data_IF_053086233807
#
_entry.id   IF_053086233807
#
_cell.length_a   1.000
_cell.length_b   1.000
_cell.length_c   1.000
_cell.angle_alpha   90.00
_cell.angle_beta   90.00
_cell.angle_gamma   90.00
#
_symmetry.space_group_name_H-M   'P 1'
#
loop_
_entity.id
_entity.type
_entity.pdbx_description
1 polymer ?
#
# COMPACT_ATOMS: atom_id res chain seq x y z
N UNK A 1 -45.36 5.70 13.52
CA UNK A 1 -45.58 5.38 11.65
C UNK A 1 -44.29 6.36 11.08
N UNK A 2 -43.67 6.07 10.48
CA UNK A 2 -42.34 6.98 9.77
C UNK A 2 -43.34 7.56 8.53
N UNK A 3 -43.29 9.16 8.42
CA UNK A 3 -43.89 9.18 7.08
C UNK A 3 -42.91 9.25 6.07
N UNK A 4 -43.34 8.71 4.98
CA UNK A 4 -42.66 8.56 3.72
C UNK A 4 -42.29 10.03 3.23
N UNK A 5 -41.11 11.28 3.42
CA UNK A 5 -41.03 12.77 2.85
C UNK A 5 -40.77 11.47 1.42
N UNK A 6 -42.26 11.83 0.52
CA UNK A 6 -41.83 12.17 -1.08
C UNK A 6 -40.96 13.04 -1.42
N UNK A 7 -39.63 12.96 -1.88
CA UNK A 7 -38.62 13.92 -1.94
C UNK A 7 -39.77 14.24 -3.71
N UNK A 8 -40.43 15.42 -3.96
CA UNK A 8 -40.57 16.27 -5.22
C UNK A 8 -40.01 15.99 -5.86
N UNK A 9 -40.08 15.19 -7.02
CA UNK A 9 -39.12 15.63 -8.00
C UNK A 9 -39.46 17.29 -8.88
N UNK A 10 -38.75 18.27 -8.32
CA UNK A 10 -38.49 19.59 -9.00
C UNK A 10 -38.74 19.26 -10.59
N UNK A 11 -40.04 19.56 -11.22
CA UNK A 11 -39.54 19.78 -12.57
C UNK A 11 -40.11 20.96 -12.66
N UNK A 12 -38.93 21.58 -14.22
CA UNK A 12 -39.03 22.95 -14.27
C UNK A 12 -40.04 22.88 -15.62
N UNK A 13 -41.23 23.92 -15.75
CA UNK A 13 -41.89 23.00 -16.85
C UNK A 13 -41.65 23.61 -18.21
N UNK A 14 -40.24 24.55 -17.82
CA UNK A 14 -40.14 25.07 -19.12
C UNK A 14 -38.95 24.43 -19.60
N UNK A 15 -38.10 23.09 -19.04
CA UNK A 15 -37.22 22.53 -19.73
C UNK A 15 -37.69 20.75 -20.31
N UNK A 16 -37.88 20.90 -21.81
CA UNK A 16 -38.03 19.83 -21.99
C UNK A 16 -37.46 17.99 -21.23
N UNK A 17 -38.40 17.28 -20.99
CA UNK A 17 -38.13 16.72 -19.69
C UNK A 17 -36.94 15.48 -20.27
N UNK A 18 -36.58 15.24 -21.49
CA UNK A 18 -35.25 14.84 -22.22
C UNK A 18 -34.31 15.26 -21.72
N UNK A 19 -34.03 16.67 -21.31
CA UNK A 19 -33.24 17.29 -20.85
C UNK A 19 -32.95 17.24 -19.60
N UNK A 20 -34.16 17.40 -18.83
CA UNK A 20 -34.13 17.47 -17.35
C UNK A 20 -33.74 15.80 -17.34
N UNK A 21 -33.74 14.74 -18.03
CA UNK A 21 -32.86 13.64 -17.55
C UNK A 21 -31.96 13.17 -17.82
N UNK A 22 -31.25 14.03 -18.94
CA UNK A 22 -30.11 14.09 -19.15
C UNK A 22 -29.09 14.75 -18.05
N UNK A 23 -29.47 16.03 -17.39
CA UNK A 23 -28.96 16.83 -15.98
C UNK A 23 -29.19 15.68 -14.98
N UNK A 24 -30.10 15.05 -14.53
CA UNK A 24 -30.12 13.86 -14.00
C UNK A 24 -29.80 12.98 -13.65
N UNK A 25 -29.18 12.48 -14.62
CA UNK A 25 -28.40 11.34 -14.97
C UNK A 25 -26.59 11.77 -14.94
N UNK A 26 -26.39 13.05 -15.28
CA UNK A 26 -25.08 13.70 -15.00
C UNK A 26 -25.33 13.39 -13.46
N UNK A 27 -25.95 14.19 -12.44
CA UNK A 27 -25.72 14.31 -10.93
C UNK A 27 -26.34 13.11 -10.45
N UNK A 28 -26.37 11.79 -11.26
CA UNK A 28 -26.32 10.82 -10.48
C UNK A 28 -25.14 10.39 -10.55
N UNK A 29 -24.39 10.58 -11.78
CA UNK A 29 -23.36 9.95 -12.15
C UNK A 29 -22.24 10.81 -11.42
N UNK A 30 -21.82 11.87 -11.38
CA UNK A 30 -20.98 12.60 -10.60
C UNK A 30 -21.41 12.68 -8.96
N UNK A 31 -22.16 11.92 -8.03
CA UNK A 31 -22.35 11.50 -6.89
C UNK A 31 -21.81 9.94 -6.79
N UNK A 32 -22.13 9.48 -7.67
CA UNK A 32 -21.75 7.74 -7.94
C UNK A 32 -19.58 8.62 -8.00
N UNK A 33 -19.51 8.57 -8.34
CA UNK A 33 -18.08 9.28 -8.49
C UNK A 33 -17.77 9.84 -7.29
N UNK A 34 -18.05 10.71 -6.95
CA UNK A 34 -17.88 11.21 -5.82
C UNK A 34 -17.80 10.51 -4.98
N UNK A 35 -18.55 9.49 -4.89
CA UNK A 35 -18.68 8.45 -3.50
C UNK A 35 -17.02 7.27 -3.85
N UNK A 36 -17.08 6.59 -4.84
CA UNK A 36 -16.20 6.27 -5.30
C UNK A 36 -14.41 6.74 -4.72
N UNK A 37 -14.63 7.83 -4.92
CA UNK A 37 -13.08 8.81 -4.95
C UNK A 37 -13.37 8.57 -3.29
N UNK A 38 -14.42 9.08 -2.53
CA UNK A 38 -14.15 9.06 -1.15
C UNK A 38 -13.46 7.85 -0.44
N UNK A 39 -14.65 6.60 -1.23
CA UNK A 39 -14.26 5.09 -1.01
C UNK A 39 -12.40 4.61 -1.38
N UNK A 40 -11.94 5.18 -2.22
CA UNK A 40 -10.53 5.07 -2.62
C UNK A 40 -9.88 5.51 -1.63
N UNK A 41 -10.51 7.43 -1.00
CA UNK A 41 -9.09 8.04 -0.04
C UNK A 41 -9.45 6.94 1.23
N UNK A 42 -10.63 6.25 1.61
CA UNK A 42 -10.48 5.64 2.77
C UNK A 42 -9.84 4.13 2.63
N UNK A 43 -9.42 3.87 1.87
CA UNK A 43 -8.79 2.29 1.54
C UNK A 43 -7.95 2.16 2.48
N UNK A 44 -7.74 1.05 3.09
CA UNK A 44 -6.84 0.57 4.18
C UNK A 44 -6.32 -0.53 3.76
N UNK A 45 -5.06 -1.22 4.02
CA UNK A 45 -4.21 -2.47 3.84
C UNK A 45 -5.45 -3.17 4.91
N UNK A 46 -5.57 -4.86 4.13
CA UNK A 46 -5.76 -5.21 5.72
C UNK A 46 -4.63 -6.07 6.04
N UNK A 47 -4.79 -6.39 7.06
CA UNK A 47 -3.15 -6.84 8.22
C UNK A 47 -3.05 -8.14 7.22
N UNK A 48 -3.91 -9.15 6.97
CA UNK A 48 -3.55 -10.72 6.53
C UNK A 48 -2.86 -10.24 5.16
N UNK A 49 -2.95 -9.20 4.37
CA UNK A 49 -2.88 -8.65 3.01
C UNK A 49 -1.36 -8.74 2.60
N UNK A 50 -0.64 -9.22 1.42
CA UNK A 50 0.57 -8.89 1.30
C UNK A 50 0.48 -7.80 0.74
N UNK A 51 1.92 -6.87 0.82
CA UNK A 51 2.02 -5.50 -0.16
C UNK A 51 1.83 -5.56 -1.26
N UNK A 52 2.73 -7.10 -2.14
CA UNK A 52 2.45 -6.94 -3.36
C UNK A 52 0.63 -6.91 -3.97
N UNK A 53 -0.01 -7.79 -3.09
CA UNK A 53 -1.62 -8.09 -3.49
C UNK A 53 -2.03 -6.62 -3.07
N UNK A 54 -1.81 -5.88 -2.42
CA UNK A 54 -2.38 -4.60 -1.93
C UNK A 54 -2.32 -3.50 -2.88
N UNK A 55 -0.61 -3.57 -3.45
CA UNK A 55 -0.40 -2.91 -4.05
C UNK A 55 -1.58 -2.56 -5.64
N UNK A 56 -1.25 -4.15 -6.18
CA UNK A 56 -2.41 -4.48 -7.31
C UNK A 56 -4.14 -4.27 -7.17
N UNK A 57 -4.34 -4.32 -5.67
CA UNK A 57 -5.80 -3.98 -5.48
C UNK A 57 -6.03 -1.88 -5.40
N UNK A 58 -4.73 -1.36 -4.70
CA UNK A 58 -4.63 -0.30 -4.99
C UNK A 58 -4.55 0.91 -6.39
N UNK A 59 -4.14 0.56 -7.29
CA UNK A 59 -3.94 0.83 -8.72
C UNK A 59 -5.46 -0.05 -9.16
N UNK A 60 -5.96 -0.98 -9.19
CA UNK A 60 -7.49 -1.41 -9.86
C UNK A 60 -8.37 -0.33 -9.19
N UNK A 61 -8.30 0.27 -8.09
CA UNK A 61 -8.92 0.76 -7.48
C UNK A 61 -9.08 2.65 -7.96
N UNK A 62 -7.62 2.62 -8.38
CA UNK A 62 -7.16 4.10 -8.78
C UNK A 62 -7.77 3.98 -10.13
N UNK A 63 -7.70 3.08 -11.11
CA UNK A 63 -7.96 2.76 -12.63
C UNK A 63 -9.73 3.12 -12.53
N UNK A 64 -10.58 2.42 -11.90
CA UNK A 64 -11.70 2.52 -11.59
C UNK A 64 -12.54 4.25 -11.37
N UNK A 65 -11.35 4.85 -11.00
CA UNK A 65 -11.77 5.77 -10.70
C UNK A 65 -12.07 6.90 -12.33
N UNK A 66 -10.77 6.58 -13.04
CA UNK A 66 -10.96 6.61 -14.56
C UNK A 66 -12.39 7.00 -15.63
N UNK A 67 -12.97 5.80 -15.27
CA UNK A 67 -14.51 5.61 -15.52
C UNK A 67 -15.24 6.42 -15.06
N UNK A 68 -14.84 7.51 -14.23
CA UNK A 68 -16.31 8.39 -13.41
C UNK A 68 -15.43 10.17 -14.20
N UNK A 69 -14.15 9.39 -15.08
CA UNK A 69 -13.62 10.59 -15.52
C UNK A 69 -12.73 11.60 -14.12
N UNK A 70 -12.51 10.84 -13.06
CA UNK A 70 -11.81 11.39 -11.79
C UNK A 70 -10.39 11.26 -12.16
N UNK A 71 -9.22 11.52 -12.19
CA UNK A 71 -8.07 11.63 -12.41
C UNK A 71 -7.10 11.90 -10.68
N UNK A 72 -6.81 10.80 -10.69
CA UNK A 72 -6.04 10.99 -9.45
C UNK A 72 -4.58 11.30 -9.33
N UNK A 73 -3.75 11.75 -9.67
CA UNK A 73 -2.27 12.27 -9.56
C UNK A 73 -1.50 11.70 -8.96
N UNK A 74 -0.15 11.42 -9.48
CA UNK A 74 0.51 10.77 -8.60
C UNK A 74 1.03 10.94 -7.36
N UNK A 75 1.08 12.27 -6.81
CA UNK A 75 1.24 12.74 -5.02
C UNK A 75 0.38 11.94 -4.38
N UNK A 76 -0.88 12.68 -5.18
CA UNK A 76 -2.02 12.51 -4.43
C UNK A 76 -2.18 10.96 -3.55
N UNK A 77 -2.45 10.04 -4.61
CA UNK A 77 -2.23 8.83 -4.79
C UNK A 77 -1.29 7.94 -3.65
N UNK A 78 0.21 9.07 -4.25
CA UNK A 78 1.31 8.38 -2.25
C UNK A 78 0.99 8.54 -1.56
N UNK A 79 0.25 9.79 -1.34
CA UNK A 79 -0.54 10.31 -0.27
C UNK A 79 -1.15 9.47 0.65
N UNK A 80 -1.95 8.83 -0.20
CA UNK A 80 -3.70 8.08 -0.05
C UNK A 80 -2.55 6.90 0.41
N UNK A 81 -1.59 6.08 -0.47
CA UNK A 81 -1.59 5.05 -0.35
C UNK A 81 -0.61 4.61 0.95
N UNK A 82 0.32 5.49 1.03
CA UNK A 82 1.53 6.04 2.55
C UNK A 82 0.05 5.90 3.87
N UNK A 83 -0.87 6.30 4.30
CA UNK A 83 -1.91 6.71 4.66
C UNK A 83 -3.04 5.51 4.89
N UNK A 84 -3.02 4.84 3.82
CA UNK A 84 -3.66 3.43 3.91
C UNK A 84 -2.62 2.26 4.26
N UNK A 85 -1.31 1.67 4.83
CA UNK A 85 -0.87 1.27 5.00
C UNK A 85 -0.93 1.05 6.38
N UNK A 86 -0.39 -0.01 6.61
CA UNK A 86 -0.12 -0.12 8.36
C UNK A 86 0.93 0.53 9.05
N UNK A 87 1.00 0.93 10.09
CA UNK A 87 2.51 1.78 10.51
C UNK A 87 3.67 1.16 10.52
N UNK A 88 4.01 -0.20 10.35
CA UNK A 88 5.71 -0.80 10.06
C UNK A 88 5.35 -0.73 8.82
N UNK A 89 5.04 -0.50 7.47
CA UNK A 89 5.03 -0.21 6.35
C UNK A 89 5.33 1.50 5.70
N UNK A 90 4.42 2.03 6.90
CA UNK A 90 4.56 3.75 6.79
C UNK A 90 6.06 4.33 7.67
N UNK A 91 6.51 3.26 8.30
CA UNK A 91 8.20 4.00 7.99
C UNK A 91 9.52 3.11 7.25
N UNK A 92 9.11 2.51 6.73
CA UNK A 92 9.53 1.84 5.51
C UNK A 92 9.51 2.52 3.78
N UNK A 93 8.21 3.05 3.97
CA UNK A 93 7.46 4.28 2.79
C UNK A 93 8.14 5.35 2.90
N UNK A 94 8.46 5.85 3.96
CA UNK A 94 9.25 6.81 4.66
C UNK A 94 11.09 6.95 4.15
N UNK A 95 11.32 5.75 4.16
CA UNK A 95 12.67 5.41 4.07
C UNK A 95 12.95 5.48 2.92
N UNK A 96 11.96 4.73 1.83
CA UNK A 96 11.98 4.72 0.46
C UNK A 96 11.90 5.94 -0.31
N UNK A 97 10.70 6.54 0.43
CA UNK A 97 10.91 8.61 -0.27
C UNK A 97 12.38 9.01 0.17
N UNK A 98 12.70 8.97 1.16
CA UNK A 98 14.06 9.86 1.20
C UNK A 98 14.86 9.33 0.73
N UNK A 99 15.30 7.82 -0.06
CA UNK A 99 16.06 7.42 -0.59
C UNK A 99 15.79 7.51 -2.28
N UNK A 100 15.05 7.69 -2.96
CA UNK A 100 14.03 7.93 -3.75
C UNK A 100 14.12 9.79 -4.52
N UNK A 101 13.37 10.28 -2.99
CA UNK A 101 13.39 11.79 -3.45
C UNK A 101 12.08 11.94 -4.17
N UNK A 102 11.44 13.03 -4.04
CA UNK A 102 10.05 13.72 -4.22
C UNK A 102 9.47 13.79 -5.74
N UNK A 103 10.51 13.57 -6.98
CA UNK A 103 10.17 13.72 -7.89
C UNK A 103 10.06 12.53 -8.76
N UNK A 104 9.99 11.00 -7.80
CA UNK A 104 10.40 10.08 -8.77
C UNK A 104 8.65 9.49 -9.12
N UNK A 105 8.08 8.58 -10.21
CA UNK A 105 6.66 8.63 -10.23
C UNK A 105 6.15 7.27 -9.29
N UNK A 106 5.13 7.16 -9.34
CA UNK A 106 4.16 6.33 -8.32
C UNK A 106 4.57 5.20 -8.36
N UNK A 107 5.12 4.54 -9.70
CA UNK A 107 4.79 2.89 -10.12
C UNK A 107 6.75 2.55 -9.31
N UNK A 108 7.62 3.89 -9.61
CA UNK A 108 8.95 3.66 -8.56
C UNK A 108 8.75 2.79 -7.11
N UNK A 109 8.17 4.14 -6.34
CA UNK A 109 7.89 3.74 -5.22
C UNK A 109 7.17 2.39 -5.05
N UNK A 110 6.33 1.85 -5.56
CA UNK A 110 5.66 0.53 -5.47
C UNK A 110 6.51 -0.20 -5.60
N UNK A 111 7.41 -0.25 -6.69
CA UNK A 111 8.72 -1.28 -6.91
C UNK A 111 9.58 -1.55 -6.01
N UNK A 112 10.11 -0.16 -5.66
CA UNK A 112 10.95 -0.03 -4.22
C UNK A 112 10.51 -0.78 -3.04
N UNK A 113 8.99 -0.41 -3.01
CA UNK A 113 8.01 -1.61 -1.61
C UNK A 113 7.80 -2.66 -1.81
N UNK A 114 7.21 -3.37 -2.81
CA UNK A 114 7.67 -4.90 -3.49
C UNK A 114 9.23 -5.52 -3.07
N UNK A 115 10.03 -4.78 -3.11
CA UNK A 115 11.47 -5.39 -3.55
C UNK A 115 12.16 -5.44 -1.45
N UNK A 116 11.38 -4.60 -0.80
CA UNK A 116 11.53 -4.32 0.45
C UNK A 116 10.59 -5.62 1.22
N UNK A 117 9.47 -5.68 0.89
CA UNK A 117 8.66 -7.32 1.10
C UNK A 117 9.22 -8.16 0.97
N UNK A 118 9.67 -8.26 -0.37
CA UNK A 118 10.54 -9.66 -0.22
C UNK A 118 11.84 -10.15 0.24
N UNK A 119 12.63 -8.94 0.09
CA UNK A 119 13.85 -8.87 1.04
C UNK A 119 13.15 -9.28 2.77
N UNK A 120 12.25 -8.64 3.19
CA UNK A 120 11.68 -9.41 4.28
C UNK A 120 11.08 -10.86 5.06
N UNK A 121 10.35 -11.19 3.70
CA UNK A 121 10.10 -12.47 3.50
C UNK A 121 11.39 -13.43 3.72
N UNK A 122 12.45 -13.51 2.99
CA UNK A 122 13.24 -13.93 2.54
C UNK A 122 14.39 -14.27 4.51
N UNK A 123 14.12 -12.89 5.08
CA UNK A 123 14.74 -12.88 6.05
C UNK A 123 14.32 -13.79 7.22
N UNK A 124 12.52 -13.65 7.40
CA UNK A 124 12.01 -14.69 8.03
C UNK A 124 11.66 -15.95 7.75
N UNK A 125 12.04 -15.93 6.62
CA UNK A 125 12.59 -17.62 6.38
C UNK A 125 14.24 -17.94 6.58
N UNK A 126 14.79 -17.33 6.62
CA UNK A 126 16.28 -17.70 7.37
C UNK A 126 16.00 -18.07 8.26
N UNK A 127 14.98 -16.77 9.24
CA UNK A 127 15.23 -16.88 10.98
C UNK A 127 14.63 -18.34 10.71
N UNK A 128 13.33 -18.79 10.36
CA UNK A 128 12.90 -19.98 10.80
C UNK A 128 13.57 -20.94 10.51
N UNK A 129 14.35 -21.38 9.45
CA UNK A 129 15.49 -22.24 9.25
C UNK A 129 16.22 -22.38 10.11
N UNK A 130 16.76 -21.13 10.62
CA UNK A 130 17.96 -21.32 11.72
C UNK A 130 17.17 -22.04 13.07
N UNK A 131 16.17 -21.39 13.46
CA UNK A 131 15.43 -21.82 14.46
C UNK A 131 15.38 -23.69 14.68
N UNK A 132 14.76 -23.67 13.62
CA UNK A 132 14.28 -25.53 13.33
C UNK A 132 15.38 -26.06 13.29
N UNK A 133 16.79 -25.82 12.34
CA UNK A 133 17.77 -26.33 12.91
C UNK A 133 18.60 -26.62 14.42
N UNK A 134 18.16 -25.42 14.85
CA UNK A 134 18.72 -25.15 16.50
C UNK A 134 17.95 -25.85 17.25
N UNK A 135 16.71 -26.18 16.84
CA UNK A 135 15.28 -27.50 17.96
C UNK A 135 15.49 -28.89 18.07
N UNK A 136 16.24 -28.96 16.78
CA UNK A 136 15.96 -30.06 16.26
C UNK A 136 17.66 -31.02 16.06
N UNK A 137 18.19 -31.12 16.98
CA UNK A 137 19.82 -31.85 17.34
C UNK A 137 20.24 -32.84 15.94
N UNK A 138 18.73 -33.83 15.47
CA UNK A 138 19.12 -35.09 14.90
C UNK A 138 19.32 -34.09 13.08
N UNK A 139 19.18 -33.02 12.57
CA UNK A 139 19.55 -32.54 11.69
C UNK A 139 21.39 -32.29 11.14
N UNK A 140 21.60 -31.73 12.80
CA UNK A 140 23.08 -31.22 12.70
C UNK A 140 23.80 -31.71 12.04
N UNK A 141 23.80 -33.01 11.25
CA UNK A 141 24.47 -34.20 10.70
C UNK A 141 25.53 -33.22 8.81
N UNK A 142 24.67 -32.42 8.75
CA UNK A 142 25.12 -32.07 6.93
C UNK A 142 25.20 -30.86 6.89
N UNK A 143 26.31 -30.16 6.92
CA UNK A 143 27.04 -28.61 6.88
C UNK A 143 26.75 -27.55 7.69
N UNK A 144 27.78 -27.13 8.35
CA UNK A 144 28.39 -26.30 8.73
C UNK A 144 28.93 -25.83 7.04
N UNK A 145 28.03 -24.54 6.82
CA UNK A 145 27.85 -23.49 5.73
C UNK A 145 28.48 -22.12 6.48
N UNK A 146 29.49 -21.16 5.65
CA UNK A 146 30.29 -20.28 6.33
C UNK A 146 28.45 -19.12 6.26
N UNK A 147 27.26 -19.78 5.49
CA UNK A 147 25.91 -19.24 5.81
C UNK A 147 25.54 -19.09 7.10
N UNK A 148 25.80 -20.04 8.25
CA UNK A 148 25.35 -19.94 9.49
C UNK A 148 25.98 -19.02 10.00
N UNK A 149 27.80 -18.56 9.92
CA UNK A 149 27.68 -17.01 10.41
C UNK A 149 27.14 -15.97 10.45
N UNK A 150 26.61 -15.67 9.17
CA UNK A 150 25.78 -14.47 8.50
C UNK A 150 24.39 -14.90 9.31
N UNK A 151 23.90 -15.47 9.50
CA UNK A 151 22.55 -15.78 9.92
C UNK A 151 22.33 -15.48 11.58
N UNK A 152 23.58 -16.01 12.54
CA UNK A 152 24.00 -15.47 13.51
C UNK A 152 24.07 -13.88 13.90
N UNK A 153 25.02 -13.50 13.14
CA UNK A 153 25.67 -12.11 13.08
C UNK A 153 23.89 -10.68 13.01
N UNK A 154 23.21 -11.47 12.06
CA UNK A 154 21.69 -11.05 11.63
C UNK A 154 20.90 -11.16 12.87
N UNK A 155 21.24 -12.25 13.29
CA UNK A 155 20.18 -12.63 14.82
C UNK A 155 20.98 -11.53 15.95
N UNK A 156 22.09 -11.49 16.45
CA UNK A 156 22.41 -11.00 17.53
C UNK A 156 22.43 -9.48 17.18
N UNK A 157 22.25 -9.01 15.73
CA UNK A 157 22.07 -7.25 15.42
C UNK A 157 20.79 -6.75 15.63
N UNK A 158 19.48 -7.77 15.33
CA UNK A 158 18.06 -7.48 16.06
C UNK A 158 17.74 -7.28 17.17
N UNK A 159 18.99 -8.02 17.85
CA UNK A 159 18.80 -7.36 19.26
C UNK A 159 19.35 -6.12 19.46
N UNK A 160 20.04 -5.16 18.78
CA UNK A 160 20.86 -3.93 19.14
C UNK A 160 20.27 -2.81 18.09
N UNK A 161 19.51 -2.37 17.69
CA UNK A 161 19.04 -1.72 16.51
C UNK A 161 19.84 -0.56 16.27
N UNK A 162 20.96 -0.06 16.96
CA UNK A 162 21.95 1.11 16.43
C UNK A 162 23.82 0.07 16.23
N UNK A 163 23.21 0.33 14.71
CA UNK A 163 24.31 0.45 13.82
C UNK A 163 24.13 1.57 13.03
N UNK A 164 24.70 2.84 13.31
CA UNK A 164 25.37 3.80 12.53
C UNK A 164 26.16 3.62 11.31
N UNK A 165 25.29 4.24 9.90
CA UNK A 165 26.16 4.05 8.65
C UNK A 165 27.19 4.23 8.84
N UNK A 166 28.50 3.29 7.95
CA UNK A 166 30.15 3.61 7.75
C UNK A 166 29.96 4.99 7.93
N UNK A 167 30.90 5.59 9.05
CA UNK A 167 32.34 6.60 8.83
C UNK A 167 32.66 6.07 7.69
N UNK A 168 32.76 7.12 6.73
CA UNK A 168 33.60 7.26 5.52
C UNK A 168 34.94 7.39 6.46
N UNK A 169 35.67 6.68 6.78
CA UNK A 169 37.56 6.93 6.26
C UNK A 169 37.40 7.78 4.77
N UNK A 170 37.65 9.16 5.01
CA UNK A 170 38.37 9.89 3.95
C UNK A 170 39.40 10.27 4.56
N UNK A 171 40.77 10.70 4.21
CA UNK A 171 41.92 11.05 4.82
C UNK A 171 41.82 12.79 5.35
#
# INVERSE_FOLDING_TARGET
MVGQRRTRKIIRNDIPNSIQNIFRDQRAWTRAGRRKYEEFKDIQMDPSSSIPKYIQLFQMKREELTFYFISVFDPEALVIFISSLPNNWMDVMINIHICLGPNEDFLTYMNALKVKWEEKIDIEAKIKKYWLLRMCPRLHFYQRSPIDNLAKILADSVINPYHPCNEKDDM
#
